data_IF_712170716476
#
_entry.id   IF_712170716476
#
_cell.length_a   1.000
_cell.length_b   1.000
_cell.length_c   1.000
_cell.angle_alpha   90.00
_cell.angle_beta   90.00
_cell.angle_gamma   90.00
#
_symmetry.space_group_name_H-M   'P 1'
#
loop_
_entity.id
_entity.type
_entity.pdbx_description
1 polymer ?
#
# COMPACT_ATOMS: atom_id res chain seq x y z
N UNK A 1 6.57 28.63 11.86
CA UNK A 1 4.68 29.11 11.01
C UNK A 1 5.42 29.28 9.69
N UNK A 2 4.60 28.00 8.85
CA UNK A 2 4.99 28.01 7.51
C UNK A 2 3.89 29.06 6.98
N UNK A 3 4.68 29.96 6.57
CA UNK A 3 3.52 31.06 5.51
C UNK A 3 3.55 30.80 4.04
N UNK A 4 3.17 29.84 3.62
CA UNK A 4 3.01 30.03 1.91
C UNK A 4 2.16 31.01 1.67
N UNK A 5 2.71 32.20 1.79
CA UNK A 5 1.96 33.40 0.59
C UNK A 5 1.63 32.93 -0.61
N UNK A 6 0.01 32.96 -1.04
CA UNK A 6 -0.58 33.38 -1.92
C UNK A 6 0.10 33.37 -3.23
N UNK A 7 1.28 34.34 -2.94
CA UNK A 7 2.00 35.14 -4.26
C UNK A 7 2.92 34.06 -4.07
N UNK A 8 4.11 33.76 -3.56
CA UNK A 8 4.78 32.58 -3.46
C UNK A 8 4.39 31.47 -4.95
N UNK A 9 3.14 31.01 -4.59
CA UNK A 9 2.18 29.90 -5.36
C UNK A 9 1.63 30.54 -6.90
N UNK A 10 1.43 31.72 -6.68
CA UNK A 10 1.47 32.75 -7.98
C UNK A 10 2.55 32.93 -8.77
N UNK A 11 3.61 32.65 -8.61
CA UNK A 11 4.59 33.16 -8.46
C UNK A 11 5.43 31.67 -9.69
N UNK A 12 5.79 30.91 -8.60
CA UNK A 12 5.92 29.62 -8.85
C UNK A 12 4.76 28.98 -9.86
N UNK A 13 3.37 28.94 -10.20
CA UNK A 13 2.87 28.91 -11.13
C UNK A 13 2.44 29.71 -12.41
N UNK A 14 2.23 31.37 -12.53
CA UNK A 14 2.66 31.53 -13.04
C UNK A 14 3.64 32.37 -14.17
N UNK A 15 4.90 32.83 -13.39
CA UNK A 15 5.63 33.72 -13.77
C UNK A 15 7.29 33.02 -13.89
N UNK A 16 7.21 31.88 -13.43
CA UNK A 16 8.43 30.67 -13.65
C UNK A 16 8.93 30.29 -14.46
N UNK A 17 9.77 29.99 -15.27
CA UNK A 17 10.53 29.78 -16.34
C UNK A 17 10.15 28.16 -16.31
N UNK A 18 10.21 28.06 -17.85
CA UNK A 18 8.96 26.53 -18.01
C UNK A 18 9.73 25.09 -17.26
N UNK A 19 10.99 25.00 -16.99
CA UNK A 19 11.93 24.46 -16.44
C UNK A 19 11.95 24.10 -14.90
N UNK A 20 11.39 25.68 -14.02
CA UNK A 20 10.65 25.54 -12.57
C UNK A 20 9.06 25.05 -12.36
N UNK A 21 8.61 25.03 -13.58
CA UNK A 21 6.91 24.83 -14.11
C UNK A 21 7.12 23.09 -14.11
N UNK A 22 7.63 22.82 -14.70
CA UNK A 22 7.89 21.23 -15.56
C UNK A 22 8.34 20.19 -13.79
N UNK A 23 8.67 20.90 -12.95
CA UNK A 23 9.60 20.36 -12.29
C UNK A 23 8.84 20.02 -10.62
N UNK A 24 7.92 21.26 -10.99
CA UNK A 24 7.03 21.99 -9.93
C UNK A 24 5.56 20.49 -9.77
N UNK A 25 5.09 20.27 -10.94
CA UNK A 25 4.46 19.18 -11.78
C UNK A 25 5.16 17.72 -11.55
N UNK A 26 5.63 17.69 -11.92
CA UNK A 26 6.35 16.18 -11.97
C UNK A 26 6.21 15.99 -9.88
N UNK A 27 6.87 17.29 -9.31
CA UNK A 27 6.98 16.72 -7.51
C UNK A 27 5.12 16.85 -7.00
N UNK A 28 4.34 17.59 -7.74
CA UNK A 28 3.25 16.94 -7.01
C UNK A 28 2.49 16.06 -7.79
N UNK A 29 2.97 16.00 -8.64
CA UNK A 29 2.46 14.25 -9.37
C UNK A 29 3.07 13.06 -8.49
N UNK A 30 4.52 13.22 -7.79
CA UNK A 30 5.09 12.21 -7.26
C UNK A 30 4.19 12.68 -5.95
N UNK A 31 4.17 13.24 -5.29
CA UNK A 31 3.62 13.71 -3.85
C UNK A 31 1.40 13.11 -3.91
N UNK A 32 1.33 12.90 -5.18
CA UNK A 32 -0.25 12.49 -5.07
C UNK A 32 -0.38 10.93 -5.05
N UNK A 33 1.02 10.20 -5.97
CA UNK A 33 1.40 9.20 -6.20
C UNK A 33 1.39 8.83 -4.75
N UNK A 34 2.34 9.33 -4.00
CA UNK A 34 3.05 8.67 -2.91
C UNK A 34 1.69 8.60 -1.55
N UNK A 35 0.55 9.67 -1.79
CA UNK A 35 -0.82 9.93 -1.32
C UNK A 35 -0.90 8.16 -1.21
N UNK A 36 -1.47 8.38 -2.37
CA UNK A 36 -2.49 7.17 -2.53
C UNK A 36 -1.63 5.81 -2.43
N UNK A 37 -0.13 5.82 -2.50
CA UNK A 37 0.39 4.60 -1.95
C UNK A 37 0.65 4.32 -0.33
N UNK A 38 0.56 5.55 -0.01
CA UNK A 38 0.39 5.01 1.75
C UNK A 38 -0.86 4.80 2.11
N UNK A 39 -2.16 5.23 1.35
CA UNK A 39 -3.82 4.68 1.97
C UNK A 39 -3.64 3.29 1.29
N UNK A 40 -3.29 3.08 0.08
CA UNK A 40 -3.22 1.86 0.42
C UNK A 40 -2.23 0.31 1.12
N UNK A 41 -1.25 0.99 1.12
CA UNK A 41 -0.61 0.37 2.76
C UNK A 41 -1.19 0.41 3.80
N UNK A 42 -1.75 1.60 4.02
CA UNK A 42 -3.00 1.34 5.39
C UNK A 42 -3.69 0.91 5.25
N UNK A 43 -4.52 0.53 4.43
CA UNK A 43 -5.58 -0.58 4.30
C UNK A 43 -5.20 -2.39 4.54
N UNK A 44 -4.16 -2.71 4.21
CA UNK A 44 -3.78 -3.37 4.25
C UNK A 44 -3.26 -3.85 5.62
N UNK A 45 -3.10 -3.13 6.41
CA UNK A 45 -2.78 -3.58 7.82
C UNK A 45 -4.05 -3.59 8.58
N UNK A 46 -5.19 -3.86 8.07
CA UNK A 46 -6.27 -4.05 9.09
C UNK A 46 -7.10 -5.74 9.00
N UNK A 47 -6.42 -6.32 10.08
CA UNK A 47 -7.04 -7.49 10.15
C UNK A 47 -8.73 -7.49 10.23
N UNK A 48 -9.43 -8.37 9.69
CA UNK A 48 -10.90 -8.32 9.98
C UNK A 48 -11.51 -9.98 9.29
N UNK A 49 -12.38 -10.37 10.69
CA UNK A 49 -12.82 -11.53 10.08
C UNK A 49 -14.49 -11.23 10.63
N UNK A 50 -15.55 -11.66 9.68
CA UNK A 50 -16.95 -12.04 9.35
C UNK A 50 -17.43 -12.55 9.09
N UNK A 51 -18.34 -13.34 9.58
CA UNK A 51 -19.65 -14.46 9.05
C UNK A 51 -20.94 -14.22 9.42
N UNK A 52 -21.17 -14.26 8.51
CA UNK A 52 -22.77 -14.00 7.89
C UNK A 52 -23.39 -15.72 7.47
N UNK A 53 -24.94 -16.20 8.53
CA UNK A 53 -25.04 -17.06 7.92
C UNK A 53 -26.43 -16.71 7.75
N UNK A 54 -27.16 -17.36 6.66
CA UNK A 54 -28.71 -17.13 6.61
C UNK A 54 -29.50 -17.29 8.06
N UNK A 55 -30.30 -16.49 8.52
CA UNK A 55 -30.79 -16.50 10.02
C UNK A 55 -31.43 -16.93 10.73
N UNK A 56 -31.87 -18.12 10.49
CA UNK A 56 -32.76 -19.04 10.49
C UNK A 56 -32.66 -19.83 11.68
N UNK A 57 -31.02 -20.82 11.82
CA UNK A 57 -30.85 -21.62 12.87
C UNK A 57 -29.95 -21.44 13.93
N UNK A 58 -30.58 -21.98 15.12
CA UNK A 58 -30.06 -21.98 16.55
C UNK A 58 -28.66 -22.14 16.42
N UNK A 59 -27.89 -22.69 15.58
CA UNK A 59 -26.68 -23.59 15.64
C UNK A 59 -25.69 -22.14 15.36
N UNK A 60 -26.21 -21.39 14.47
CA UNK A 60 -25.49 -20.08 14.06
C UNK A 60 -23.89 -20.00 14.77
N UNK A 61 -24.41 -19.27 16.01
CA UNK A 61 -23.16 -19.03 16.78
C UNK A 61 -22.10 -19.53 16.86
N UNK A 62 -22.87 -21.24 17.06
CA UNK A 62 -21.33 -22.27 17.25
C UNK A 62 -20.16 -22.86 15.73
N UNK A 63 -21.39 -22.66 14.81
CA UNK A 63 -20.95 -22.91 13.27
C UNK A 63 -19.58 -21.53 13.00
N UNK A 64 -19.90 -20.49 13.42
CA UNK A 64 -19.18 -19.32 13.22
C UNK A 64 -17.80 -19.39 13.94
N UNK A 65 -18.12 -20.25 15.31
CA UNK A 65 -16.73 -19.89 16.63
C UNK A 65 -15.87 -20.84 15.72
N UNK A 66 -16.27 -22.07 15.43
CA UNK A 66 -15.49 -23.51 15.03
C UNK A 66 -15.02 -22.82 13.45
N UNK A 67 -15.71 -21.99 12.65
CA UNK A 67 -14.94 -21.43 11.47
C UNK A 67 -13.39 -20.95 12.05
N UNK A 68 -14.01 -19.70 13.12
CA UNK A 68 -13.17 -18.85 13.34
C UNK A 68 -11.61 -19.78 14.01
N UNK A 69 -11.93 -20.82 14.97
CA UNK A 69 -10.93 -21.41 15.38
C UNK A 69 -10.03 -22.26 14.24
N UNK A 70 -10.80 -22.84 12.98
CA UNK A 70 -10.20 -23.40 11.79
C UNK A 70 -9.25 -22.77 10.88
N UNK A 71 -10.15 -21.01 10.96
CA UNK A 71 -9.72 -20.48 9.48
C UNK A 71 -9.44 -19.24 10.00
N UNK A 72 -8.45 -18.47 10.77
CA UNK A 72 -8.69 -17.18 10.92
C UNK A 72 -6.81 -16.65 10.94
N UNK A 73 -6.45 -15.23 11.11
CA UNK A 73 -5.39 -14.48 10.67
C UNK A 73 -4.24 -15.46 11.80
N UNK A 74 -4.58 -16.44 12.93
CA UNK A 74 -3.14 -17.50 13.41
C UNK A 74 -3.33 -18.68 12.95
N UNK A 75 -3.85 -18.88 11.87
CA UNK A 75 -3.76 -20.30 11.30
C UNK A 75 -3.33 -19.88 9.57
N UNK A 76 -3.95 -18.86 9.26
CA UNK A 76 -3.40 -18.44 7.71
C UNK A 76 -1.82 -17.55 7.94
N UNK A 77 -1.29 -17.66 6.54
CA UNK A 77 -0.24 -17.35 6.88
C UNK A 77 -0.23 -15.94 5.70
N UNK A 78 -0.45 -14.43 5.91
CA UNK A 78 -0.89 -13.06 5.73
C UNK A 78 0.28 -12.72 5.05
N UNK A 79 -0.53 -12.01 3.55
CA UNK A 79 -1.35 -11.12 3.77
C UNK A 79 -1.83 -12.13 2.53
N UNK A 80 -3.28 -12.15 2.84
CA UNK A 80 -4.33 -12.15 2.13
C UNK A 80 -5.63 -12.38 2.40
N UNK A 81 -6.62 -12.37 1.71
CA UNK A 81 -8.56 -12.10 1.50
C UNK A 81 -8.67 -13.54 1.57
N UNK A 82 -9.49 -13.86 2.29
CA UNK A 82 -10.16 -15.29 2.25
C UNK A 82 -11.75 -15.29 1.87
N UNK A 83 -12.29 -15.98 1.35
CA UNK A 83 -13.89 -16.17 1.37
C UNK A 83 -14.73 -17.57 1.56
N UNK A 84 -15.15 -17.63 2.82
CA UNK A 84 -15.57 -18.91 2.64
C UNK A 84 -17.16 -19.39 2.23
N UNK A 85 -17.26 -20.30 1.66
CA UNK A 85 -18.67 -20.49 1.38
C UNK A 85 -19.03 -21.86 2.19
N UNK A 86 -19.65 -21.95 2.88
CA UNK A 86 -20.26 -23.46 3.46
C UNK A 86 -21.86 -23.66 3.32
N UNK A 87 -21.61 -24.99 2.54
CA UNK A 87 -23.02 -26.20 2.48
C UNK A 87 -23.29 -26.27 3.77
N UNK A 88 -24.90 -26.15 4.10
CA UNK A 88 -25.56 -27.12 5.40
C UNK A 88 -26.75 -27.80 5.05
N UNK A 89 -26.39 -28.73 4.68
CA UNK A 89 -27.55 -29.86 4.29
C UNK A 89 -28.09 -29.59 2.75
N UNK A 90 -27.02 -29.61 1.83
CA UNK A 90 -27.22 -29.62 0.53
C UNK A 90 -28.11 -28.03 0.48
N UNK A 91 -28.02 -26.64 1.44
CA UNK A 91 -28.37 -25.52 0.84
C UNK A 91 -27.04 -24.28 1.35
N UNK A 92 -26.78 -23.91 1.05
CA UNK A 92 -25.57 -22.60 0.87
C UNK A 92 -26.42 -21.73 1.63
N UNK A 93 -25.89 -21.49 2.90
CA UNK A 93 -26.36 -21.14 3.85
C UNK A 93 -25.32 -20.30 5.00
N UNK A 94 -23.85 -20.49 4.59
CA UNK A 94 -22.75 -19.71 5.66
C UNK A 94 -21.86 -18.74 4.78
N UNK A 95 -21.76 -17.70 5.15
CA UNK A 95 -20.55 -17.17 4.21
C UNK A 95 -19.66 -16.63 5.79
N UNK A 96 -17.95 -16.96 5.56
CA UNK A 96 -17.09 -16.08 6.25
C UNK A 96 -16.06 -15.27 5.51
N UNK A 97 -16.03 -13.99 6.17
CA UNK A 97 -14.77 -13.25 4.93
C UNK A 97 -13.52 -12.77 6.08
N UNK A 98 -12.58 -13.57 5.92
CA UNK A 98 -11.03 -13.79 6.59
C UNK A 98 -10.19 -12.60 5.77
N UNK A 99 -9.70 -11.48 6.62
CA UNK A 99 -8.67 -10.46 5.92
C UNK A 99 -7.43 -10.46 7.15
N UNK A 100 -6.57 -11.08 6.20
CA UNK A 100 -4.85 -11.01 7.20
C UNK A 100 -4.21 -10.32 6.73
N UNK A 101 -3.72 -9.18 7.66
CA UNK A 101 -2.69 -7.92 7.10
C UNK A 101 -1.58 -8.65 6.85
N UNK A 102 -0.74 -7.56 6.20
CA UNK A 102 1.00 -7.89 6.54
C UNK A 102 1.17 -8.12 7.90
N UNK A 103 2.10 -8.85 8.00
CA UNK A 103 3.53 -8.78 9.17
C UNK A 103 3.57 -7.71 9.90
N UNK A 104 3.00 -7.47 11.30
CA UNK A 104 2.95 -5.78 11.99
C UNK A 104 4.13 -5.20 11.81
N UNK A 105 5.44 -5.58 12.15
CA UNK A 105 6.29 -4.97 11.97
C UNK A 105 7.09 -5.06 10.47
N UNK A 106 6.68 -5.31 9.72
CA UNK A 106 6.88 -4.94 8.20
C UNK A 106 5.78 -4.03 7.60
N UNK A 107 4.47 -3.88 8.33
CA UNK A 107 3.85 -3.08 8.05
C UNK A 107 4.00 -1.26 8.02
N UNK A 108 4.81 -1.54 9.32
CA UNK A 108 4.88 -0.83 10.08
C UNK A 108 6.35 0.76 9.44
N UNK A 109 7.23 -0.17 8.97
CA UNK A 109 8.29 0.31 8.35
C UNK A 109 8.00 0.55 6.89
N UNK A 110 6.94 0.17 5.96
CA UNK A 110 6.66 0.38 4.68
C UNK A 110 6.31 2.22 5.09
N UNK A 111 5.00 1.99 5.98
CA UNK A 111 4.37 3.09 6.05
C UNK A 111 5.32 4.53 6.29
N UNK A 112 6.77 4.30 7.29
CA UNK A 112 7.45 5.02 7.36
C UNK A 112 8.60 5.16 6.46
N UNK A 113 8.76 4.24 5.49
CA UNK A 113 9.26 4.85 4.34
C UNK A 113 8.45 5.59 3.06
N UNK A 114 7.50 5.54 3.42
CA UNK A 114 6.54 6.35 2.23
C UNK A 114 6.10 7.59 2.99
N UNK A 115 5.83 7.77 4.62
CA UNK A 115 5.90 9.23 4.51
C UNK A 115 7.04 9.52 4.27
N UNK A 116 8.14 9.45 4.55
CA UNK A 116 9.69 9.73 5.23
C UNK A 116 9.97 10.06 3.56
N UNK A 117 9.67 9.18 2.35
CA UNK A 117 9.44 10.03 0.50
C UNK A 117 8.52 11.08 0.69
N UNK A 118 7.19 11.21 1.14
CA UNK A 118 6.46 12.54 0.65
C UNK A 118 7.17 13.47 1.66
N UNK A 119 7.95 13.44 2.66
CA UNK A 119 8.11 14.69 3.13
C UNK A 119 9.19 15.27 2.55
N UNK A 120 10.21 14.14 1.61
CA UNK A 120 11.41 14.50 0.64
C UNK A 120 10.82 15.28 -0.45
N UNK A 121 9.39 14.71 -0.99
CA UNK A 121 8.85 15.73 -1.97
C UNK A 121 8.52 16.89 -1.53
N UNK A 122 8.15 16.80 -0.43
CA UNK A 122 7.53 18.57 -0.03
C UNK A 122 8.99 18.98 0.19
N UNK A 123 10.31 18.31 0.85
CA UNK A 123 11.31 19.75 0.91
C UNK A 123 11.58 20.28 -0.72
N UNK A 124 11.36 19.14 -1.45
CA UNK A 124 12.00 19.42 -2.97
C UNK A 124 11.01 20.75 -3.65
N UNK A 125 9.39 20.90 -3.15
CA UNK A 125 8.48 21.51 -3.54
C UNK A 125 9.04 23.34 -2.60
N UNK A 126 9.52 22.83 -1.65
CA UNK A 126 10.04 24.28 -0.61
C UNK A 126 11.24 24.42 -1.46
N UNK A 127 11.57 23.79 -2.16
CA UNK A 127 13.22 24.32 -2.48
C UNK A 127 13.04 25.01 -3.84
N UNK A 128 11.83 24.59 -4.66
CA UNK A 128 11.35 25.40 -5.55
C UNK A 128 11.01 27.20 -5.15
N UNK A 129 10.29 26.93 -4.26
CA UNK A 129 9.23 28.00 -3.52
C UNK A 129 10.26 29.35 -2.75
N UNK A 130 11.43 28.31 -2.56
CA UNK A 130 12.67 29.37 -1.92
C UNK A 130 13.78 29.60 -2.71
N UNK A 131 13.84 28.69 -4.04
CA UNK A 131 15.27 29.10 -5.06
C UNK A 131 16.38 28.65 -3.88
N UNK A 132 16.21 27.67 -3.61
CA UNK A 132 17.11 26.74 -2.38
C UNK A 132 17.40 25.82 -2.94
N UNK A 133 18.54 26.15 -3.12
CA UNK A 133 19.78 25.08 -3.93
C UNK A 133 20.24 24.16 -2.50
N UNK A 134 20.48 24.02 -1.55
CA UNK A 134 20.74 23.45 0.27
C UNK A 134 19.34 22.36 0.19
N UNK A 135 18.19 23.00 0.27
CA UNK A 135 17.25 21.85 0.62
C UNK A 135 16.87 21.15 -0.99
N UNK A 136 17.34 21.83 -2.05
CA UNK A 136 17.09 20.91 -3.70
C UNK A 136 18.16 19.50 -3.21
N UNK A 137 19.53 19.88 -2.54
CA UNK A 137 20.47 18.88 -2.59
C UNK A 137 20.10 18.21 -1.63
N UNK A 138 19.22 18.33 -0.03
CA UNK A 138 18.67 17.43 0.14
C UNK A 138 17.33 16.48 -0.29
N UNK A 139 16.83 17.43 -0.74
CA UNK A 139 15.63 15.85 -1.54
C UNK A 139 16.48 15.34 -2.76
N UNK A 140 17.35 15.60 -3.52
CA UNK A 140 17.77 15.01 -4.38
C UNK A 140 18.52 13.95 -3.42
N UNK A 141 19.57 14.07 -2.41
CA UNK A 141 20.03 13.10 -1.75
C UNK A 141 19.09 11.96 -0.97
N UNK A 142 18.01 12.66 -0.11
CA UNK A 142 17.17 11.82 0.41
C UNK A 142 16.34 10.96 -0.45
N UNK A 143 16.10 11.76 -1.62
CA UNK A 143 15.04 10.93 -2.99
C UNK A 143 15.54 9.62 -3.15
N UNK A 144 17.25 9.75 -4.14
CA UNK A 144 17.52 8.56 -3.90
C UNK A 144 17.51 7.24 -2.85
N UNK A 145 18.02 7.76 -1.46
CA UNK A 145 17.96 7.36 -0.05
C UNK A 145 16.94 6.14 -0.10
N UNK A 146 15.29 7.30 0.15
CA UNK A 146 14.12 6.55 0.21
C UNK A 146 13.62 5.73 -1.42
N UNK A 147 14.18 6.13 -2.49
CA UNK A 147 14.37 5.49 -3.65
C UNK A 147 14.46 3.88 -3.33
N UNK A 148 15.55 3.51 -2.84
CA UNK A 148 16.26 1.98 -2.89
C UNK A 148 14.87 1.49 -1.48
N UNK A 149 14.55 2.09 -0.18
CA UNK A 149 13.91 1.82 0.32
C UNK A 149 12.64 1.33 0.28
N UNK A 150 12.07 1.95 -0.39
CA UNK A 150 10.60 1.57 -1.58
C UNK A 150 10.89 0.51 -2.03
N UNK A 151 11.50 -0.13 -2.89
CA UNK A 151 12.11 -0.85 -3.66
C UNK A 151 12.26 -2.14 -2.69
N UNK A 152 13.26 -2.21 -2.14
CA UNK A 152 13.29 -3.28 -1.17
C UNK A 152 11.83 -3.50 -0.52
N UNK A 153 11.33 -2.23 0.19
CA UNK A 153 9.91 -2.69 0.73
C UNK A 153 9.19 -3.55 -0.35
N UNK A 154 8.81 -3.00 -1.33
CA UNK A 154 7.47 -3.87 -2.08
C UNK A 154 8.53 -4.80 -2.80
N UNK A 155 9.82 -5.32 -2.78
CA UNK A 155 10.22 -6.19 -2.80
C UNK A 155 10.28 -7.49 -1.93
N UNK A 156 10.20 -7.32 -0.87
CA UNK A 156 9.62 -7.81 0.52
C UNK A 156 7.94 -8.18 0.64
N UNK A 157 7.61 -7.24 0.22
CA UNK A 157 5.76 -7.45 0.15
C UNK A 157 5.47 -8.27 -0.80
N UNK A 158 6.33 -8.50 -2.18
CA UNK A 158 6.38 -9.47 -3.23
C UNK A 158 6.44 -10.92 -2.53
N UNK A 159 7.52 -11.02 -2.09
CA UNK A 159 8.16 -12.09 -1.63
C UNK A 159 6.91 -12.78 -0.28
N UNK A 160 6.19 -11.90 0.46
CA UNK A 160 5.33 -11.97 1.95
C UNK A 160 3.89 -12.63 0.62
N UNK A 161 3.42 -12.37 -0.16
CA UNK A 161 2.49 -12.82 -0.87
C UNK A 161 2.91 -13.92 -1.59
N UNK A 162 3.68 -14.12 -2.22
CA UNK A 162 4.06 -15.13 -2.47
C UNK A 162 4.40 -16.45 -1.65
N UNK A 163 4.74 -16.15 -0.85
CA UNK A 163 4.47 -16.99 0.80
C UNK A 163 3.33 -17.20 1.38
N UNK A 164 2.71 -16.43 1.45
CA UNK A 164 1.24 -16.35 1.53
C UNK A 164 0.48 -17.39 0.48
N UNK A 165 0.39 -17.31 -0.33
CA UNK A 165 -0.19 -18.36 -1.70
C UNK A 165 0.74 -19.63 -2.09
N UNK A 166 1.91 -19.81 -1.01
CA UNK A 166 2.28 -21.23 -1.00
C UNK A 166 1.58 -22.02 0.24
N UNK A 167 1.92 -21.33 1.59
CA UNK A 167 1.77 -21.83 2.48
C UNK A 167 0.07 -21.93 2.86
N UNK A 168 -0.97 -21.38 2.00
CA UNK A 168 -2.06 -21.39 2.12
C UNK A 168 -2.81 -22.06 0.94
N UNK A 169 -1.82 -22.48 -0.07
CA UNK A 169 -2.17 -23.68 -1.46
C UNK A 169 -2.83 -24.88 -0.77
N UNK A 170 -3.13 -25.88 0.24
CA UNK A 170 -3.88 -26.66 0.35
C UNK A 170 -5.41 -26.29 0.85
N UNK A 171 -5.23 -25.68 1.61
CA UNK A 171 -6.63 -24.87 1.85
C UNK A 171 -7.24 -23.92 1.04
N UNK A 172 -6.81 -23.01 0.49
CA UNK A 172 -7.01 -22.60 -0.16
C UNK A 172 -8.20 -23.14 -2.06
N UNK A 173 -7.25 -24.18 -1.92
CA UNK A 173 -7.71 -25.10 -3.03
C UNK A 173 -8.88 -26.53 -2.69
N UNK A 174 -9.44 -26.54 -1.47
CA UNK A 174 -10.00 -27.19 -0.77
C UNK A 174 -9.48 -28.62 -1.16
N UNK A 175 -8.46 -28.45 -1.53
CA UNK A 175 -7.46 -30.34 -1.69
C UNK A 175 -7.90 -31.26 -0.54
N UNK A 176 -8.10 -30.93 0.91
CA UNK A 176 -8.58 -31.80 1.59
C UNK A 176 -10.00 -31.09 1.94
N UNK A 177 -11.65 -31.75 1.61
CA UNK A 177 -12.00 -31.45 2.25
C UNK A 177 -12.70 -30.26 3.59
N UNK A 178 -12.84 -29.30 3.37
CA UNK A 178 -12.61 -29.34 4.91
C UNK A 178 -14.06 -28.56 5.21
N UNK A 179 -14.04 -29.99 6.67
CA UNK A 179 -15.27 -30.29 7.06
C UNK A 179 -15.40 -29.86 8.46
N UNK A 180 -16.03 -28.72 8.97
CA UNK A 180 -16.41 -28.37 10.10
C UNK A 180 -16.98 -29.02 10.87
N UNK A 181 -18.06 -30.38 10.52
CA UNK A 181 -18.60 -30.62 11.27
C UNK A 181 -19.25 -31.89 10.15
N UNK A 182 -19.48 -33.06 10.92
CA UNK A 182 -20.32 -33.82 9.83
C UNK A 182 -21.64 -33.12 9.01
N UNK A 183 -21.90 -32.91 8.17
CA UNK A 183 -22.87 -32.51 7.35
C UNK A 183 -22.53 -31.09 6.82
N UNK A 184 -21.44 -30.37 7.22
CA UNK A 184 -21.18 -28.89 7.41
C UNK A 184 -19.89 -29.02 6.42
N UNK A 185 -20.15 -29.02 4.70
CA UNK A 185 -18.65 -28.84 3.97
C UNK A 185 -18.51 -27.39 3.70
N UNK A 186 -17.38 -27.07 3.15
CA UNK A 186 -16.95 -25.95 2.41
C UNK A 186 -17.43 -26.40 0.64
N UNK A 187 -18.27 -25.59 0.33
CA UNK A 187 -18.65 -25.45 -1.00
C UNK A 187 -17.40 -24.61 -1.75
N UNK A 188 -17.14 -23.55 -1.15
CA UNK A 188 -15.99 -22.67 -2.19
C UNK A 188 -14.87 -21.83 -0.83
N UNK A 189 -13.84 -22.37 -1.42
CA UNK A 189 -12.42 -21.20 -0.58
C UNK A 189 -12.14 -20.39 -1.62
N UNK A 190 -12.83 -19.11 -1.55
CA UNK A 190 -11.58 -17.97 -2.49
C UNK A 190 -10.80 -17.40 -1.57
N UNK A 191 -9.16 -17.36 -2.50
CA UNK A 191 -7.92 -16.59 -1.69
C UNK A 191 -7.75 -15.82 -2.70
N UNK A 192 -7.77 -14.57 -2.42
CA UNK A 192 -7.34 -13.34 -3.24
C UNK A 192 -6.16 -12.49 -2.50
N UNK A 193 -4.88 -12.06 -3.25
CA UNK A 193 -4.05 -11.40 -2.97
C UNK A 193 -3.99 -9.76 -3.95
N UNK A 194 -5.03 -9.76 -4.59
CA UNK A 194 -4.94 -8.56 -5.65
C UNK A 194 -4.47 -7.20 -5.01
N UNK A 195 -5.30 -6.96 -3.71
CA UNK A 195 -5.31 -5.24 -3.13
C UNK A 195 -3.44 -5.35 -2.80
N UNK A 196 -2.75 -6.51 -2.39
CA UNK A 196 -1.51 -6.88 -1.43
C UNK A 196 -0.54 -6.69 -2.86
N UNK A 197 -0.54 -7.78 -4.04
CA UNK A 197 0.02 -7.47 -5.15
C UNK A 197 -0.07 -5.89 -5.92
N UNK A 198 -1.18 -5.25 -6.41
CA UNK A 198 -1.38 -3.46 -6.12
C UNK A 198 -0.91 -2.95 -5.31
N UNK A 199 -0.72 -2.92 -3.66
CA UNK A 199 0.04 -2.11 -3.88
C UNK A 199 1.75 -2.33 -3.57
N UNK A 200 1.73 -3.47 -3.17
CA UNK A 200 3.45 -3.84 -3.55
C UNK A 200 3.81 -3.18 -5.34
N UNK A 201 3.22 -2.95 -5.98
CA UNK A 201 3.69 -2.44 -7.31
C UNK A 201 3.01 -1.13 -7.32
N UNK A 202 2.61 -0.81 -6.28
CA UNK A 202 2.26 0.78 -6.37
C UNK A 202 3.41 1.41 -5.63
N UNK A 203 4.02 0.77 -4.62
CA UNK A 203 5.23 0.90 -4.47
C UNK A 203 6.58 1.17 -4.94
N UNK A 204 6.70 0.19 -5.85
CA UNK A 204 7.35 0.33 -6.86
C UNK A 204 7.30 1.66 -8.22
N UNK A 205 6.40 1.82 -9.16
CA UNK A 205 5.26 2.98 -9.52
C UNK A 205 6.32 4.46 -8.60
N UNK A 206 5.80 4.38 -6.87
CA UNK A 206 6.28 5.31 -6.14
C UNK A 206 7.22 6.21 -6.20
N UNK A 207 8.36 4.90 -6.36
CA UNK A 207 9.97 4.47 -6.14
C UNK A 207 10.58 5.22 -7.50
N UNK A 208 9.77 5.03 -9.33
CA UNK A 208 9.87 5.45 -10.15
C UNK A 208 10.06 6.59 -9.99
N UNK A 209 8.73 7.56 -9.88
CA UNK A 209 8.35 8.46 -9.50
C UNK A 209 8.98 9.66 -8.40
N UNK A 210 9.63 8.64 -7.38
CA UNK A 210 9.97 10.02 -6.87
C UNK A 210 11.56 9.89 -7.84
N UNK A 211 12.16 8.91 -7.92
CA UNK A 211 13.74 8.97 -8.99
C UNK A 211 13.33 10.08 -10.03
N UNK A 212 12.67 10.20 -10.87
CA UNK A 212 11.76 10.96 -11.94
C UNK A 212 12.20 12.19 -11.06
N UNK A 213 11.32 12.59 -10.29
CA UNK A 213 11.81 14.10 -9.36
C UNK A 213 12.74 14.37 -8.84
N UNK A 214 13.52 13.54 -8.45
CA UNK A 214 15.15 14.15 -8.11
C UNK A 214 15.81 14.33 -9.31
N UNK A 215 15.67 14.04 -10.75
CA UNK A 215 16.10 14.34 -12.12
C UNK A 215 15.78 15.32 -12.32
N UNK A 216 14.61 15.44 -12.11
CA UNK A 216 14.34 16.85 -12.98
C UNK A 216 14.51 17.97 -11.67
N UNK A 217 15.04 17.68 -9.94
CA UNK A 217 15.31 18.92 -9.43
C UNK A 217 16.42 19.39 -9.67
N UNK A 218 17.25 17.90 -9.91
CA UNK A 218 18.26 18.16 -10.33
C UNK A 218 19.26 19.03 -11.50
N UNK A 219 18.37 18.89 -12.24
CA UNK A 219 18.32 19.59 -13.76
C UNK A 219 18.01 20.75 -13.40
N UNK A 220 17.04 21.26 -12.58
CA UNK A 220 16.59 22.63 -12.39
C UNK A 220 17.57 23.24 -11.53
N UNK A 221 18.04 22.70 -10.32
CA UNK A 221 19.35 23.30 -9.64
C UNK A 221 20.33 23.72 -9.98
N UNK A 222 20.71 23.06 -11.66
CA UNK A 222 22.38 23.03 -11.86
C UNK A 222 22.34 24.35 -13.16
N UNK A 223 20.56 24.48 -13.22
CA UNK A 223 19.87 25.85 -14.23
C UNK A 223 20.31 27.10 -13.19
N UNK A 224 19.70 26.90 -11.85
CA UNK A 224 19.09 27.76 -11.07
C UNK A 224 20.71 29.03 -10.75
N UNK A 225 21.49 29.30 -11.54
CA UNK A 225 22.64 30.48 -11.59
C UNK A 225 22.80 30.65 -12.90
N UNK A 226 22.25 30.38 -14.07
CA UNK A 226 22.58 30.67 -15.60
C UNK A 226 21.73 31.92 -16.25
N UNK A 227 20.53 32.52 -15.44
CA UNK A 227 19.68 32.99 -15.60
C UNK A 227 20.32 34.32 -15.29
N UNK A 228 21.33 34.77 -14.81
CA UNK A 228 21.60 35.74 -13.75
C UNK A 228 23.26 36.62 -14.61
N UNK A 229 23.54 35.98 -15.88
CA UNK A 229 24.60 36.65 -16.28
C UNK A 229 24.46 37.32 -17.68
#
# INVERSE_FOLDING_TARGET
MIRFSSEDAKRLIFEAPDTTRRTLFVLLFTFVCLIIHIYCTYLGTANSWTCELDSTDPKHNYVCKELMQKASCSTLTGPLKAEILLNINDEVKASALIVCPWENAISELRICFALGSALVVIIGLLSLSNEDKKLADLHINSAYFFTLLLVISSTFDLFAVSNSNTNNYSLCNLTNEFSVEDGISGEYLSCTHDIYNFTAYLGYVAAVMLLASSYYLKGWRDNLSLDGL
#
